data_IF_085922215581
#
_entry.id   IF_085922215581
#
_cell.length_a   1.000
_cell.length_b   1.000
_cell.length_c   1.000
_cell.angle_alpha   90.00
_cell.angle_beta   90.00
_cell.angle_gamma   90.00
#
_symmetry.space_group_name_H-M   'P 1'
#
loop_
_entity.id
_entity.type
_entity.pdbx_description
1 polymer ?
#
# COMPACT_ATOMS: atom_id res chain seq x y z
N UNK A 1 14.03 -23.63 -28.49
CA UNK A 1 15.19 -22.88 -28.99
C UNK A 1 16.25 -23.67 -29.40
N UNK A 2 16.09 -25.34 -29.74
CA UNK A 2 16.62 -25.80 -30.18
C UNK A 2 16.05 -26.52 -31.85
N UNK A 3 14.73 -26.23 -31.93
CA UNK A 3 13.77 -26.80 -33.35
C UNK A 3 13.16 -27.94 -32.20
N UNK A 4 13.60 -28.51 -31.31
CA UNK A 4 12.97 -29.37 -30.85
C UNK A 4 11.17 -29.35 -30.24
N UNK A 5 10.64 -30.15 -30.65
CA UNK A 5 9.34 -30.11 -29.91
C UNK A 5 9.17 -31.18 -28.97
N UNK A 6 9.99 -30.57 -27.32
CA UNK A 6 9.70 -31.11 -26.57
C UNK A 6 8.61 -31.42 -25.51
N UNK A 7 7.64 -30.88 -26.74
CA UNK A 7 6.28 -31.00 -25.26
C UNK A 7 6.02 -29.65 -24.49
N UNK A 8 6.71 -28.95 -24.12
CA UNK A 8 6.93 -27.87 -22.92
C UNK A 8 6.62 -27.02 -22.50
N UNK A 9 5.94 -26.85 -23.64
CA UNK A 9 5.10 -25.17 -23.55
C UNK A 9 3.74 -25.86 -23.47
N UNK A 10 3.38 -26.61 -23.71
CA UNK A 10 2.08 -27.51 -23.74
C UNK A 10 1.53 -27.60 -21.92
N UNK A 11 2.40 -28.29 -21.46
CA UNK A 11 2.63 -29.24 -20.04
C UNK A 11 2.94 -27.69 -19.21
N UNK A 12 3.33 -26.93 -19.48
CA UNK A 12 3.31 -25.26 -18.71
C UNK A 12 2.60 -24.79 -18.67
N UNK A 13 1.91 -24.10 -17.30
CA UNK A 13 0.85 -22.92 -17.15
C UNK A 13 1.10 -22.01 -17.78
N UNK A 14 0.12 -21.07 -18.29
CA UNK A 14 0.89 -19.86 -18.48
C UNK A 14 1.09 -19.18 -17.86
N UNK A 15 0.83 -19.08 -16.58
CA UNK A 15 0.97 -18.23 -15.19
C UNK A 15 1.23 -19.07 -14.15
N UNK A 16 2.56 -19.51 -13.21
CA UNK A 16 2.64 -19.94 -12.05
C UNK A 16 2.63 -19.17 -11.20
N UNK A 17 2.39 -19.32 -10.13
CA UNK A 17 2.41 -18.24 -8.87
C UNK A 17 2.86 -19.16 -7.59
N UNK A 18 3.41 -18.24 -6.51
CA UNK A 18 3.51 -18.76 -5.32
C UNK A 18 2.39 -18.17 -4.32
N UNK A 19 1.43 -18.92 -3.86
CA UNK A 19 0.62 -18.30 -2.80
C UNK A 19 1.15 -18.12 -1.49
N UNK A 20 1.54 -17.17 -0.64
CA UNK A 20 2.46 -17.26 0.61
C UNK A 20 1.18 -17.09 1.66
N UNK A 21 1.57 -17.59 2.64
CA UNK A 21 0.12 -17.89 4.03
C UNK A 21 -0.01 -19.37 3.75
N UNK A 22 -0.33 -19.98 2.43
CA UNK A 22 -0.72 -21.39 2.04
C UNK A 22 1.10 -22.01 1.69
N UNK A 23 1.59 -21.42 1.37
CA UNK A 23 3.00 -21.91 1.03
C UNK A 23 3.21 -23.16 -0.11
N UNK A 24 1.98 -23.05 -1.44
CA UNK A 24 1.86 -23.61 -2.53
C UNK A 24 2.05 -22.88 -3.64
N UNK A 25 2.68 -23.17 -4.74
CA UNK A 25 2.32 -22.96 -6.12
C UNK A 25 1.22 -23.42 -6.77
N UNK A 26 0.65 -22.43 -7.69
CA UNK A 26 -0.64 -22.43 -7.80
C UNK A 26 -0.28 -21.95 -9.67
N UNK A 27 -1.59 -22.37 -10.58
CA UNK A 27 -1.20 -22.24 -11.69
C UNK A 27 -2.79 -21.18 -12.24
N UNK A 28 -2.63 -20.98 -13.10
CA UNK A 28 -3.74 -19.98 -13.52
C UNK A 28 -3.70 -19.52 -15.42
N UNK A 29 -4.59 -19.53 -16.05
CA UNK A 29 -4.57 -19.12 -17.59
C UNK A 29 -4.32 -17.55 -17.44
N UNK A 30 -4.61 -16.95 -16.55
CA UNK A 30 -4.19 -15.42 -16.83
C UNK A 30 -3.72 -15.09 -15.26
N UNK A 31 -3.26 -13.27 -15.22
CA UNK A 31 -3.35 -12.85 -14.22
C UNK A 31 -4.04 -11.49 -14.24
N UNK A 32 -4.91 -10.96 -12.94
CA UNK A 32 -5.03 -12.01 -11.85
C UNK A 32 -5.71 -13.07 -12.60
N UNK A 33 -5.79 -14.14 -11.47
CA UNK A 33 -6.68 -15.60 -11.70
C UNK A 33 -8.00 -15.18 -12.19
N UNK A 34 -9.04 -16.20 -13.12
CA UNK A 34 -9.85 -15.78 -13.56
C UNK A 34 -11.56 -15.74 -12.43
N UNK A 35 -11.37 -16.71 -11.16
CA UNK A 35 -11.89 -16.73 -10.05
C UNK A 35 -11.62 -15.64 -9.20
N UNK A 36 -10.59 -14.53 -9.61
CA UNK A 36 -10.42 -13.47 -8.54
C UNK A 36 -11.40 -11.86 -9.11
N UNK A 37 -12.35 -12.08 -7.99
CA UNK A 37 -13.32 -10.80 -8.12
C UNK A 37 -12.47 -9.69 -7.24
N UNK A 38 -12.61 -8.36 -8.00
CA UNK A 38 -12.06 -7.13 -7.27
C UNK A 38 -12.94 -6.53 -6.27
N UNK A 39 -12.67 -6.54 -4.98
CA UNK A 39 -13.23 -6.20 -3.58
C UNK A 39 -12.78 -5.20 -3.15
N UNK A 40 -13.54 -3.70 -3.30
CA UNK A 40 -13.11 -2.80 -2.44
C UNK A 40 -13.50 -3.08 -0.97
N UNK A 41 -12.44 -2.54 -0.12
CA UNK A 41 -12.17 -2.20 0.80
C UNK A 41 -11.64 -0.87 1.19
N UNK A 42 -12.65 0.11 1.88
CA UNK A 42 -12.41 1.65 1.87
C UNK A 42 -11.76 1.77 3.74
N UNK A 43 -11.29 3.09 3.47
CA UNK A 43 -10.50 3.54 4.77
C UNK A 43 -11.47 3.79 5.55
N UNK A 44 -11.45 3.58 7.13
CA UNK A 44 -12.34 4.38 7.83
C UNK A 44 -11.86 5.03 9.03
N UNK A 45 -12.30 5.62 9.86
CA UNK A 45 -11.62 5.71 11.24
C UNK A 45 -12.31 7.21 11.87
N UNK A 46 -11.94 7.36 13.29
CA UNK A 46 -12.68 8.63 13.54
C UNK A 46 -11.43 10.03 13.84
N UNK A 47 -10.44 9.86 12.89
CA UNK A 47 -9.84 10.75 12.78
C UNK A 47 -8.35 9.98 13.36
N UNK A 48 -8.28 9.32 14.18
CA UNK A 48 -7.06 8.79 14.66
C UNK A 48 -6.61 7.32 14.32
N UNK A 49 -6.42 7.01 13.10
CA UNK A 49 -5.48 6.23 12.20
C UNK A 49 -4.27 5.94 12.42
N UNK A 50 -3.51 7.07 13.76
CA UNK A 50 -2.53 6.87 13.49
C UNK A 50 -1.66 5.71 14.48
N UNK A 51 -0.74 5.55 13.88
CA UNK A 51 -0.22 4.04 14.32
C UNK A 51 -0.48 2.62 14.87
N UNK A 52 -0.28 1.76 15.27
CA UNK A 52 -1.13 0.63 15.56
C UNK A 52 -2.13 0.62 16.89
N UNK A 53 -2.11 1.68 17.37
CA UNK A 53 -2.74 2.24 18.55
C UNK A 53 -4.18 3.00 18.26
N UNK A 54 -3.86 3.04 16.98
CA UNK A 54 -5.23 4.42 16.32
C UNK A 54 -6.69 3.11 16.29
N UNK A 55 -7.31 4.12 15.69
CA UNK A 55 -8.65 3.52 15.34
C UNK A 55 -9.16 3.21 13.59
N UNK A 56 -8.32 3.15 13.15
CA UNK A 56 -8.46 2.93 11.63
C UNK A 56 -8.99 1.70 11.75
N UNK A 57 -9.92 1.68 10.26
CA UNK A 57 -10.96 0.77 9.96
C UNK A 57 -10.73 0.18 8.76
N UNK A 58 -10.75 -0.84 8.30
CA UNK A 58 -10.31 -1.04 6.55
C UNK A 58 -11.81 -2.31 6.77
N UNK A 59 -12.90 -1.88 5.50
CA UNK A 59 -14.37 -2.05 5.96
C UNK A 59 -14.75 -2.44 4.60
N UNK A 60 -15.56 -3.22 4.10
CA UNK A 60 -15.90 -3.75 2.61
C UNK A 60 -17.09 -2.57 2.73
N UNK A 61 -17.87 -1.94 3.81
CA UNK A 61 -18.77 -1.21 3.72
C UNK A 61 -18.14 0.19 3.48
N UNK A 62 -18.86 0.91 2.95
CA UNK A 62 -18.47 2.39 2.55
C UNK A 62 -18.38 3.30 3.81
N UNK A 63 -17.54 4.30 4.01
CA UNK A 63 -18.25 5.33 4.80
C UNK A 63 -19.13 6.44 5.15
N UNK A 64 -19.57 6.67 5.87
CA UNK A 64 -20.45 7.71 5.63
C UNK A 64 -20.26 9.11 5.47
N UNK A 65 -21.41 10.15 5.92
CA UNK A 65 -20.88 11.17 5.08
C UNK A 65 -19.98 12.45 5.52
N UNK A 66 -20.01 12.02 7.26
CA UNK A 66 -18.59 12.71 7.56
C UNK A 66 -17.62 12.56 7.34
N UNK A 67 -16.77 13.46 6.84
CA UNK A 67 -15.33 13.53 6.87
C UNK A 67 -14.43 14.11 8.30
N UNK A 68 -14.01 12.89 8.35
CA UNK A 68 -12.77 12.72 9.62
C UNK A 68 -11.45 12.19 9.59
N UNK A 69 -11.02 13.86 8.63
CA UNK A 69 -10.01 12.59 8.04
C UNK A 69 -8.59 12.16 8.89
N UNK A 70 -7.35 11.75 8.57
CA UNK A 70 -6.54 11.44 9.64
C UNK A 70 -5.34 12.17 9.02
N UNK A 71 -5.12 12.96 10.07
CA UNK A 71 -3.66 13.62 10.04
C UNK A 71 -2.57 13.30 10.90
N UNK A 72 -1.39 13.40 10.07
CA UNK A 72 -0.31 13.09 10.35
C UNK A 72 0.99 14.26 9.83
N UNK A 73 2.34 14.08 10.29
CA UNK A 73 3.25 14.94 10.15
C UNK A 73 4.39 14.41 9.47
N UNK A 74 4.71 14.97 8.25
CA UNK A 74 5.97 14.32 7.49
C UNK A 74 7.41 14.93 7.93
N UNK A 75 8.39 14.50 8.31
CA UNK A 75 9.34 15.88 8.06
C UNK A 75 10.52 14.61 7.49
N UNK A 76 11.00 15.55 6.21
CA UNK A 76 11.65 14.91 4.88
C UNK A 76 13.18 14.39 6.21
N UNK A 77 13.53 14.98 7.13
CA UNK A 77 14.97 14.27 7.98
C UNK A 77 14.48 13.18 8.64
N UNK A 78 13.29 12.64 9.20
CA UNK A 78 13.06 12.12 9.94
C UNK A 78 12.00 11.36 9.37
N UNK A 79 12.34 10.33 8.21
CA UNK A 79 11.30 9.41 7.32
C UNK A 79 11.12 7.92 8.00
N UNK A 80 10.31 7.60 7.55
CA UNK A 80 9.71 6.57 7.78
C UNK A 80 10.63 5.55 7.14
N UNK A 81 11.48 4.64 7.63
CA UNK A 81 12.52 3.66 7.39
C UNK A 81 11.77 2.51 6.43
N UNK A 82 12.40 2.19 5.45
CA UNK A 82 12.53 0.87 4.85
C UNK A 82 12.75 -0.70 5.38
N UNK A 83 11.79 -1.33 5.51
CA UNK A 83 11.78 -2.49 6.52
C UNK A 83 11.43 -3.50 6.22
N UNK A 84 12.27 -4.49 4.83
CA UNK A 84 11.80 -5.37 3.84
C UNK A 84 11.60 -4.89 2.94
N UNK A 85 10.53 -5.20 2.25
CA UNK A 85 9.83 -4.84 1.05
C UNK A 85 10.76 -5.15 -0.39
N UNK A 86 9.93 -4.75 -1.67
CA UNK A 86 10.96 -4.80 -2.67
C UNK A 86 11.88 -4.22 -2.77
N UNK A 87 13.05 -4.69 -2.11
CA UNK A 87 14.22 -3.75 -2.24
C UNK A 87 14.97 -4.42 -2.87
N UNK A 88 15.95 -3.59 -3.58
CA UNK A 88 16.56 -3.98 -4.95
C UNK A 88 18.09 -2.61 -4.70
N UNK A 89 19.16 -3.69 -4.92
CA UNK A 89 19.89 -2.67 -5.77
C UNK A 89 20.42 -1.39 -5.20
N UNK A 90 20.36 -1.62 -3.44
CA UNK A 90 20.94 -0.57 -2.42
C UNK A 90 22.18 -1.03 -1.65
N UNK A 91 22.89 -1.66 -1.95
CA UNK A 91 24.53 -2.62 -1.80
C UNK A 91 24.22 -3.09 -0.50
N UNK A 92 23.19 -3.46 0.31
CA UNK A 92 22.95 -4.53 1.05
C UNK A 92 22.53 -3.43 2.33
N UNK A 93 22.19 -2.02 2.76
CA UNK A 93 21.75 -1.26 2.93
C UNK A 93 20.56 -1.29 4.08
N UNK A 94 19.32 -1.87 3.31
CA UNK A 94 18.21 -2.70 3.56
C UNK A 94 18.48 -4.19 3.15
N UNK A 95 17.90 -5.17 4.07
CA UNK A 95 17.36 -6.52 3.67
C UNK A 95 15.86 -6.28 2.93
N UNK A 96 15.67 -6.97 1.90
CA UNK A 96 14.29 -7.00 0.93
C UNK A 96 13.59 -8.70 1.68
N UNK A 97 12.29 -8.69 1.63
CA UNK A 97 11.47 -9.41 1.83
C UNK A 97 10.54 -9.42 3.45
N UNK A 98 10.08 -10.42 3.44
CA UNK A 98 8.39 -10.28 4.26
C UNK A 98 9.12 -9.93 5.66
N UNK A 99 9.38 -9.12 6.35
CA UNK A 99 9.38 -8.37 8.02
C UNK A 99 7.95 -8.39 8.96
N UNK A 100 8.37 -8.50 10.11
CA UNK A 100 7.04 -8.38 10.63
C UNK A 100 7.57 -6.33 11.32
N UNK A 101 6.55 -5.51 10.72
CA UNK A 101 5.97 -4.44 10.57
C UNK A 101 5.84 -4.18 11.96
N UNK A 102 5.57 -4.46 12.85
CA UNK A 102 5.11 -3.66 14.32
C UNK A 102 5.59 -2.76 15.13
N UNK A 103 7.02 -2.50 15.07
CA UNK A 103 8.21 -1.82 15.82
C UNK A 103 7.91 -0.29 14.76
N UNK A 104 7.65 -0.05 13.19
CA UNK A 104 7.33 0.60 12.75
C UNK A 104 6.30 1.57 12.71
N UNK A 105 5.13 0.49 13.02
CA UNK A 105 3.71 0.73 13.55
C UNK A 105 2.91 1.57 14.19
N UNK A 106 4.43 1.58 15.32
CA UNK A 106 4.45 2.61 16.30
C UNK A 106 3.94 4.14 16.26
N UNK A 107 4.65 4.63 14.95
CA UNK A 107 4.84 6.02 14.66
C UNK A 107 3.79 6.27 14.20
N UNK A 108 3.51 7.74 14.55
CA UNK A 108 2.26 8.57 13.99
C UNK A 108 2.00 9.37 12.92
N UNK A 109 3.21 8.62 12.48
CA UNK A 109 3.39 9.01 10.63
C UNK A 109 2.99 8.19 9.93
N UNK A 110 2.93 6.90 10.41
CA UNK A 110 2.04 6.03 10.09
C UNK A 110 0.87 5.52 9.78
N UNK A 111 -0.58 5.69 9.40
CA UNK A 111 -1.85 6.09 9.99
C UNK A 111 -1.73 3.98 9.32
N UNK A 112 -2.87 3.36 10.11
CA UNK A 112 -3.33 1.76 10.78
C UNK A 112 -4.78 1.56 10.15
N UNK A 113 -4.59 1.10 9.25
CA UNK A 113 -6.36 0.33 8.79
C UNK A 113 -6.00 -0.99 8.53
N UNK A 114 -7.06 -1.10 9.34
CA UNK A 114 -7.15 -3.36 9.60
C UNK A 114 -8.34 -3.69 9.27
N UNK A 115 -8.71 -4.36 8.89
CA UNK A 115 -10.37 -5.65 8.98
C UNK A 115 -10.73 -5.88 10.82
N UNK A 116 -11.52 -6.04 10.64
CA UNK A 116 -11.65 -7.48 11.80
C UNK A 116 -10.99 -8.79 10.98
N UNK A 117 -11.32 -9.68 12.49
CA UNK A 117 -10.30 -10.83 12.56
C UNK A 117 -10.77 -11.82 11.63
N UNK A 118 -10.66 -12.34 9.91
CA UNK A 118 -10.92 -12.64 9.71
C UNK A 118 -12.14 -14.36 9.74
N UNK A 119 -13.21 -14.10 9.71
CA UNK A 119 -13.60 -15.11 10.33
C UNK A 119 -13.31 -16.96 8.98
N UNK A 120 -13.45 -16.41 8.21
CA UNK A 120 -12.66 -17.84 7.39
C UNK A 120 -11.62 -16.94 6.51
N UNK A 121 -10.67 -17.99 5.81
CA UNK A 121 -9.48 -17.80 5.01
C UNK A 121 -9.59 -16.98 4.09
N UNK A 122 -9.12 -16.03 3.26
CA UNK A 122 -8.66 -15.38 2.18
C UNK A 122 -7.48 -15.16 1.35
N UNK A 123 -7.94 -15.96 0.07
CA UNK A 123 -6.89 -15.51 -1.19
C UNK A 123 -7.01 -14.44 -1.65
N UNK A 124 -5.64 -13.42 -1.48
CA UNK A 124 -5.53 -12.12 -2.87
C UNK A 124 -4.49 -12.81 -3.70
N UNK A 125 -5.29 -12.31 -4.48
CA UNK A 125 -3.99 -13.13 -5.98
C UNK A 125 -4.05 -12.17 -7.15
N UNK A 126 -3.55 -11.20 -7.28
CA UNK A 126 -3.47 -10.75 -8.64
C UNK A 126 -3.04 -9.36 -8.31
N UNK A 127 -3.31 -7.94 -9.43
CA UNK A 127 -3.07 -6.79 -9.17
C UNK A 127 -3.86 -6.07 -8.34
N UNK A 128 -3.39 -4.84 -7.42
CA UNK A 128 -4.02 -4.25 -6.44
C UNK A 128 -4.04 -2.87 -6.73
N UNK A 129 -5.43 -2.45 -6.77
CA UNK A 129 -5.89 -0.97 -7.34
C UNK A 129 -6.03 -0.14 -5.87
N UNK A 130 -5.28 0.98 -6.17
CA UNK A 130 -5.08 1.87 -4.63
C UNK A 130 -5.64 3.34 -5.07
N UNK A 131 -6.57 4.18 -4.22
CA UNK A 131 -7.23 5.12 -4.61
C UNK A 131 -7.39 5.87 -2.95
N UNK A 132 -6.08 6.81 -3.26
CA UNK A 132 -6.76 7.49 -1.79
C UNK A 132 -7.33 8.93 -2.12
N UNK A 133 -7.42 10.14 -1.52
CA UNK A 133 -8.23 11.03 -1.42
C UNK A 133 -7.59 12.27 0.01
N UNK A 134 -6.16 12.89 -0.43
CA UNK A 134 -5.52 13.49 0.30
C UNK A 134 -5.66 15.07 0.15
N UNK A 135 -5.15 15.35 1.29
CA UNK A 135 -4.78 16.88 1.33
C UNK A 135 -3.20 17.43 1.96
N UNK A 136 -2.54 18.37 1.98
CA UNK A 136 -1.47 18.57 2.41
C UNK A 136 -1.35 20.60 2.72
N UNK A 137 -0.82 21.08 3.15
CA UNK A 137 -0.47 22.32 3.41
C UNK A 137 0.99 22.43 2.42
N UNK A 138 1.71 21.76 1.62
CA UNK A 138 2.71 22.31 1.06
C UNK A 138 2.59 21.64 -0.29
N UNK A 139 2.96 22.23 -1.48
CA UNK A 139 3.01 21.95 -2.91
C UNK A 139 2.92 20.61 -3.80
N UNK A 140 3.78 19.79 -2.94
CA UNK A 140 4.19 18.26 -3.47
C UNK A 140 4.85 17.50 -1.99
N UNK A 141 4.15 16.02 -2.10
CA UNK A 141 4.60 15.59 -1.02
C UNK A 141 4.55 13.93 -1.88
N UNK A 142 4.85 12.70 -1.03
CA UNK A 142 4.74 11.45 -1.01
C UNK A 142 3.69 10.93 -0.55
N UNK A 143 2.66 10.06 -0.93
CA UNK A 143 2.13 8.95 -0.31
C UNK A 143 2.31 7.60 -0.19
N UNK A 144 2.78 6.93 0.46
CA UNK A 144 3.19 5.20 0.65
C UNK A 144 2.08 4.30 1.23
N UNK A 145 1.77 3.62 0.77
CA UNK A 145 0.84 2.57 0.96
C UNK A 145 1.58 1.06 1.06
N UNK A 146 0.90 0.34 2.12
CA UNK A 146 1.44 -1.27 1.99
C UNK A 146 0.65 -2.22 2.40
N UNK A 147 0.47 -3.15 2.16
CA UNK A 147 -0.47 -4.47 2.67
C UNK A 147 0.19 -5.42 3.60
N UNK A 148 -0.22 -5.73 4.37
CA UNK A 148 0.41 -6.76 5.49
C UNK A 148 -0.62 -7.36 6.01
N UNK A 149 -0.23 -8.73 6.40
CA UNK A 149 -0.45 -9.79 6.20
C UNK A 149 -0.52 -9.98 8.08
N UNK A 150 -1.58 -9.69 9.09
CA UNK A 150 -1.51 -9.74 10.35
C UNK A 150 -2.04 -11.09 11.11
N UNK A 151 -0.92 -11.48 11.76
CA UNK A 151 -1.30 -12.95 12.26
C UNK A 151 -2.15 -13.02 13.78
N UNK A 152 -2.66 -14.07 13.98
CA UNK A 152 -3.40 -13.72 15.48
C UNK A 152 -2.39 -13.93 16.95
N UNK A 153 -1.31 -13.97 16.35
CA UNK A 153 -0.12 -13.74 17.68
C UNK A 153 0.27 -11.80 17.64
N UNK A 154 -0.26 -11.07 16.94
CA UNK A 154 0.00 -9.87 16.48
C UNK A 154 1.49 -9.54 15.44
N UNK A 155 2.06 -10.73 15.21
CA UNK A 155 2.75 -10.40 13.65
C UNK A 155 2.25 -9.49 12.67
N UNK A 156 3.14 -8.67 11.93
CA UNK A 156 2.75 -8.29 11.12
C UNK A 156 3.41 -8.33 9.81
N UNK A 157 3.06 -9.17 9.10
CA UNK A 157 4.22 -8.92 7.54
C UNK A 157 3.79 -8.22 6.61
N UNK A 158 4.97 -7.40 5.87
CA UNK A 158 4.22 -7.01 4.81
C UNK A 158 4.65 -7.85 3.77
N UNK A 159 3.53 -7.77 2.88
CA UNK A 159 3.62 -8.20 1.34
C UNK A 159 3.85 -7.63 -0.08
N UNK A 160 2.98 -6.75 -0.06
CA UNK A 160 4.05 -5.52 -0.95
C UNK A 160 3.64 -4.09 -0.76
N UNK A 161 4.40 -3.11 -0.94
CA UNK A 161 4.31 -1.76 -0.65
C UNK A 161 4.74 -1.04 -1.83
N UNK A 162 4.24 0.35 -2.06
CA UNK A 162 4.06 1.49 -3.71
C UNK A 162 4.22 2.73 -3.09
N UNK A 163 4.72 3.48 -3.65
CA UNK A 163 4.77 5.18 -3.35
C UNK A 163 3.92 5.83 -4.57
N UNK A 164 3.38 6.69 -4.81
CA UNK A 164 2.94 7.48 -5.79
C UNK A 164 3.41 9.10 -4.55
N UNK A 165 4.18 10.38 -6.24
CA UNK A 165 4.10 11.56 -5.64
C UNK A 165 3.12 12.32 -6.12
N UNK A 166 2.94 12.97 -5.42
CA UNK A 166 1.66 14.06 -5.87
C UNK A 166 1.95 14.64 -6.98
N UNK A 167 3.15 15.72 -7.26
CA UNK A 167 2.90 16.41 -8.28
C UNK A 167 2.78 15.57 -10.06
N UNK A 168 3.12 14.00 -9.84
CA UNK A 168 2.84 13.31 -10.93
C UNK A 168 1.40 12.28 -11.04
N UNK A 169 0.57 12.70 -10.20
CA UNK A 169 -0.97 12.40 -9.34
C UNK A 169 -1.64 11.94 -11.17
N UNK A 170 -1.83 13.00 -12.07
CA UNK A 170 -2.14 12.93 -13.46
C UNK A 170 -1.60 12.38 -14.33
N UNK A 171 -0.22 11.75 -14.14
CA UNK A 171 0.38 11.68 -15.15
C UNK A 171 1.71 11.63 -15.08
N UNK A 172 2.79 10.78 -15.56
CA UNK A 172 4.45 11.54 -15.69
C UNK A 172 4.62 12.37 -16.48
N UNK A 173 4.19 12.67 -17.49
CA UNK A 173 3.82 13.62 -18.50
C UNK A 173 4.41 14.69 -18.13
N UNK A 174 3.36 15.69 -17.00
CA UNK A 174 3.58 16.76 -16.50
C UNK A 174 3.78 16.72 -14.98
N UNK A 175 4.08 17.81 -14.46
CA UNK A 175 3.92 18.18 -12.82
C UNK A 175 2.66 19.28 -12.56
N UNK A 176 1.80 18.77 -11.44
CA UNK A 176 0.99 19.69 -10.84
C UNK A 176 0.96 19.79 -9.24
N UNK A 177 0.52 20.84 -9.66
CA UNK A 177 1.02 21.06 -7.34
C UNK A 177 -0.41 21.03 -6.88
N UNK A 178 -0.19 20.65 -5.42
CA UNK A 178 -1.15 21.24 -4.94
C UNK A 178 -1.25 22.64 -4.33
N UNK A 179 -2.67 23.01 -3.85
CA UNK A 179 -3.25 23.99 -3.27
C UNK A 179 -3.25 23.58 -1.68
N UNK A 180 -2.80 25.00 -0.95
CA UNK A 180 -2.91 24.04 0.27
C UNK A 180 -4.44 24.07 0.56
N UNK A 181 -4.28 22.67 1.69
CA UNK A 181 -5.89 22.10 2.44
C UNK A 181 -6.78 21.77 1.61
N UNK A 182 -6.71 22.02 -0.03
CA UNK A 182 -7.40 21.43 -0.80
C UNK A 182 -6.99 19.75 -1.36
N UNK A 183 -8.02 19.00 -1.54
CA UNK A 183 -8.75 17.28 -1.32
C UNK A 183 -8.74 17.08 -2.99
N UNK A 184 -7.52 16.17 -3.00
CA UNK A 184 -6.77 15.28 -4.35
C UNK A 184 -7.18 14.07 -4.25
N UNK A 185 -8.00 13.71 -5.31
CA UNK A 185 -7.78 12.16 -5.43
C UNK A 185 -6.76 11.53 -6.34
N UNK A 186 -6.01 10.75 -5.36
CA UNK A 186 -4.43 10.06 -5.51
C UNK A 186 -4.43 8.81 -5.71
N UNK A 187 -4.64 8.23 -7.29
CA UNK A 187 -4.45 7.08 -7.83
C UNK A 187 -2.85 6.97 -7.37
N UNK A 188 -2.41 6.06 -6.92
CA UNK A 188 -1.41 5.35 -5.97
C UNK A 188 -0.81 4.03 -7.00
N UNK A 189 -0.28 4.37 -8.02
CA UNK A 189 0.88 2.94 -8.18
C UNK A 189 0.26 1.50 -8.01
N UNK A 190 -0.38 0.44 -8.53
CA UNK A 190 -0.39 -0.80 -8.46
C UNK A 190 0.49 -1.22 -7.66
N UNK A 191 0.05 -2.42 -6.64
CA UNK A 191 0.74 -3.79 -6.78
C UNK A 191 0.47 -5.01 -7.17
N UNK A 192 1.01 -5.91 -6.36
CA UNK A 192 0.69 -7.26 -6.59
C UNK A 192 1.20 -8.11 -5.72
N UNK A 193 0.32 -9.11 -5.74
CA UNK A 193 0.66 -10.28 -4.26
C UNK A 193 0.08 -11.56 -4.63
N UNK A 194 0.23 -12.43 -4.12
CA UNK A 194 -0.70 -13.79 -4.02
C UNK A 194 -0.22 -14.22 -2.37
N UNK A 195 -1.16 -13.81 -1.47
CA UNK A 195 -1.23 -14.66 -0.65
C UNK A 195 -2.65 -14.88 0.05
N UNK A 196 -2.84 -15.89 0.98
CA UNK A 196 -3.67 -16.30 1.92
C UNK A 196 -3.70 -16.04 3.08
N UNK A 197 -4.60 -14.97 3.46
CA UNK A 197 -4.73 -14.70 4.98
C UNK A 197 -5.67 -15.79 5.51
N UNK A 198 -5.53 -16.55 6.62
CA UNK A 198 -5.98 -17.54 7.11
C UNK A 198 -6.50 -17.14 8.14
N UNK A 199 -7.71 -17.77 8.61
CA UNK A 199 -8.91 -17.57 9.89
C UNK A 199 -8.05 -17.22 10.88
N UNK A 200 -8.65 -15.79 11.21
CA UNK A 200 -8.26 -15.17 12.89
C UNK A 200 -7.02 -14.44 12.18
N UNK A 201 -6.71 -14.05 10.75
CA UNK A 201 -5.82 -13.05 10.30
C UNK A 201 -6.55 -11.27 10.23
N UNK A 202 -6.17 -10.43 9.92
CA UNK A 202 -6.00 -9.37 9.46
C UNK A 202 -5.56 -9.06 8.40
N UNK A 203 -6.46 -8.45 7.38
CA UNK A 203 -5.51 -7.09 6.18
C UNK A 203 -5.41 -6.15 6.91
N UNK A 204 -4.23 -5.85 6.79
CA UNK A 204 -3.95 -4.53 7.07
C UNK A 204 -3.11 -3.50 5.56
N UNK A 205 -3.88 -2.66 5.68
CA UNK A 205 -2.84 -1.56 5.14
C UNK A 205 -2.38 -0.16 6.37
N UNK A 206 -0.82 0.02 5.71
CA UNK A 206 -0.38 1.11 6.08
C UNK A 206 -0.44 2.22 4.81
N UNK A 207 -0.81 3.44 5.52
CA UNK A 207 -0.35 4.27 4.72
C UNK A 207 0.24 5.92 5.35
N UNK A 208 1.79 6.64 5.20
CA UNK A 208 2.28 6.96 5.69
C UNK A 208 3.17 8.06 3.95
N UNK A 209 4.09 9.25 3.93
CA UNK A 209 5.05 9.86 3.59
C UNK A 209 5.95 9.76 2.96
N UNK A 210 6.98 8.67 3.89
CA UNK A 210 8.16 7.99 3.32
C UNK A 210 8.17 6.51 3.41
N UNK A 211 9.51 5.92 2.68
CA UNK A 211 9.73 4.51 2.54
C UNK A 211 11.40 4.38 2.33
N UNK A 212 12.47 5.44 3.76
CA UNK A 212 13.20 5.58 3.16
C UNK A 212 14.42 4.56 3.30
N UNK A 213 15.55 4.07 2.44
CA UNK A 213 16.09 4.44 1.30
C UNK A 213 15.46 3.53 0.27
N UNK A 214 14.26 2.80 0.41
CA UNK A 214 13.64 2.39 -0.82
C UNK A 214 13.03 3.09 -1.88
N UNK A 215 12.57 4.52 -1.37
CA UNK A 215 12.33 5.56 -2.01
C UNK A 215 13.09 6.76 -1.78
N UNK A 216 13.52 7.31 -2.19
CA UNK A 216 13.95 8.91 -2.55
C UNK A 216 12.59 10.05 -1.74
N UNK A 217 13.14 10.50 -0.95
CA UNK A 217 12.53 11.38 0.32
C UNK A 217 11.97 12.56 -0.10
N UNK A 218 10.50 12.72 -0.48
CA UNK A 218 9.93 14.23 -1.01
C UNK A 218 10.96 15.26 0.02
N UNK A 219 10.91 15.99 -0.31
CA UNK A 219 11.07 16.89 0.16
C UNK A 219 10.05 18.63 0.55
N UNK A 220 9.50 18.14 0.29
CA UNK A 220 8.13 19.03 0.25
C UNK A 220 8.19 20.66 -0.19
N UNK A 221 9.00 20.48 -0.79
CA UNK A 221 9.38 22.16 -1.27
C UNK A 221 8.17 22.06 -2.99
N UNK A 222 8.36 21.34 -3.70
CA UNK A 222 7.65 20.96 -4.95
C UNK A 222 8.91 21.71 -5.94
N UNK A 223 10.22 21.44 -5.86
CA UNK A 223 11.34 21.85 -5.95
C UNK A 223 11.99 20.71 -7.13
N UNK A 224 13.49 20.76 -7.28
CA UNK A 224 14.24 19.17 -8.03
C UNK A 224 14.49 18.73 -6.88
N UNK A 225 13.60 17.37 -6.44
CA UNK A 225 14.17 16.48 -5.05
C UNK A 225 15.69 15.99 -5.00
N UNK A 226 16.50 16.14 -6.23
CA UNK A 226 17.82 15.61 -6.36
C UNK A 226 18.69 16.16 -6.39
N UNK A 227 19.08 17.85 -6.52
CA UNK A 227 19.22 19.25 -5.84
C UNK A 227 19.58 19.46 -4.86
N UNK A 228 17.97 19.12 -4.52
CA UNK A 228 17.37 20.04 -3.07
C UNK A 228 18.20 19.54 -1.69
N UNK A 229 18.36 20.58 -0.48
CA UNK A 229 18.93 20.04 0.94
C UNK A 229 17.87 20.23 1.47
N UNK A 230 16.92 21.32 2.15
CA UNK A 230 16.11 22.08 3.05
C UNK A 230 15.00 21.38 2.65
N UNK A 231 14.44 20.43 3.17
CA UNK A 231 12.57 20.40 3.12
C UNK A 231 11.98 20.96 3.93
N UNK A 232 11.27 21.06 3.62
CA UNK A 232 9.40 21.26 4.82
C UNK A 232 9.16 20.60 5.17
N UNK A 233 8.44 20.31 6.32
CA UNK A 233 7.66 19.63 6.98
C UNK A 233 6.13 19.65 6.55
N UNK A 234 5.92 18.64 5.99
CA UNK A 234 4.22 18.64 5.84
C UNK A 234 3.02 17.86 6.50
N UNK A 235 2.06 18.82 6.44
CA UNK A 235 1.28 18.14 7.78
C UNK A 235 -0.41 17.36 6.27
N UNK A 236 0.20 16.07 6.20
CA UNK A 236 -0.99 15.59 5.31
C UNK A 236 -1.90 14.98 6.06
N UNK A 237 -2.92 14.39 5.09
CA UNK A 237 -4.10 13.92 5.60
C UNK A 237 -4.83 13.15 4.80
N UNK A 238 -5.42 11.87 5.41
CA UNK A 238 -6.07 11.06 4.43
C UNK A 238 -7.75 11.28 5.31
N UNK A 239 -8.53 11.57 3.61
CA UNK A 239 -10.03 11.85 3.70
C UNK A 239 -10.23 10.46 3.26
N UNK A 240 -11.74 9.94 4.19
CA UNK A 240 -12.40 8.88 3.95
C UNK A 240 -13.81 8.76 4.13
N UNK A 241 -14.81 9.76 3.37
CA UNK A 241 -16.05 9.72 3.50
C UNK A 241 -16.96 9.24 2.17
N UNK A 242 -17.83 9.57 2.17
CA UNK A 242 -18.77 9.32 1.50
C UNK A 242 -18.34 10.23 -0.12
N UNK A 243 -17.43 11.16 -0.08
CA UNK A 243 -17.39 12.30 -0.87
C UNK A 243 -16.18 11.73 -1.22
N UNK A 244 -15.14 11.17 -0.34
CA UNK A 244 -13.79 10.67 -0.54
C UNK A 244 -13.59 9.27 -0.10
N UNK A 245 -13.77 8.30 -1.16
CA UNK A 245 -14.15 6.93 -0.91
C UNK A 245 -12.11 7.02 -1.29
N UNK A 246 -11.58 7.20 -0.06
CA UNK A 246 -9.96 6.10 0.03
C UNK A 246 -10.19 4.51 -0.11
N UNK A 247 -9.49 3.80 -0.95
CA UNK A 247 -10.05 2.38 -0.65
C UNK A 247 -8.92 1.33 -1.24
N UNK A 248 -8.56 0.65 -1.28
CA UNK A 248 -8.21 -0.66 -2.06
C UNK A 248 -8.77 -1.15 -2.56
N UNK A 249 -8.62 -2.01 -3.97
CA UNK A 249 -9.45 -3.03 -4.24
C UNK A 249 -8.59 -3.61 -4.13
N UNK A 250 -8.69 -5.31 -3.89
CA UNK A 250 -8.04 -6.27 -3.85
C UNK A 250 -8.67 -7.57 -4.49
N UNK A 251 -7.73 -8.43 -5.55
CA UNK A 251 -8.36 -9.53 -6.20
C UNK A 251 -8.67 -10.84 -5.20
N UNK A 252 -9.90 -10.95 -5.03
CA UNK A 252 -10.46 -12.02 -3.78
C UNK A 252 -10.42 -13.30 -5.04
N UNK A 253 -9.33 -13.87 -4.69
CA UNK A 253 -10.06 -15.55 -5.14
C UNK A 253 -11.14 -16.50 -4.57
N UNK A 254 -12.19 -16.66 -5.18
CA UNK A 254 -13.24 -17.66 -5.04
C UNK A 254 -13.10 -19.07 -5.06
N UNK A 255 -12.86 -19.58 -4.10
CA UNK A 255 -12.53 -21.37 -4.04
C UNK A 255 -13.61 -22.36 -3.48
#
# INVERSE_FOLDING_TARGET
LKGEENGIIEKLPRVQYYTMGSNKWQSSESWPPKEARMVAYYLGSDGKANSVMGDGILSTTAPGSEDSPDAFVYDPKYPVPSYGGNVCCDGGIIYGGSFDQRKMEIRNDILVYSTDELEKGIEVSGTIEITLFVSSDVKDTDFTVKLIDVYPDGKAYNLDETIQRVRYREGYDKEVFMEKGEVYKLPVSPMSTSNYFAAGHRIRIEVSSSNFPRFSRNLNTGGNNYDEKEGVIAHNKIHHSALYLSRIVLPIVQR
#
